data_IF_666013433186
#
_entry.id   IF_666013433186
#
_cell.length_a   1.000
_cell.length_b   1.000
_cell.length_c   1.000
_cell.angle_alpha   90.00
_cell.angle_beta   90.00
_cell.angle_gamma   90.00
#
_symmetry.space_group_name_H-M   'P 1'
#
loop_
_entity.id
_entity.type
_entity.pdbx_description
1 polymer ?
#
# COMPACT_ATOMS: atom_id res chain seq x y z
N UNK A 1 15.59 -12.97 31.41
CA UNK A 1 15.80 -13.07 30.03
C UNK A 1 14.87 -11.95 29.01
N UNK A 2 15.63 -10.97 28.91
CA UNK A 2 15.16 -9.68 27.82
C UNK A 2 14.78 -9.85 26.75
N UNK A 3 14.34 -9.96 25.88
CA UNK A 3 14.28 -10.29 24.34
C UNK A 3 14.60 -8.63 24.05
N UNK A 4 15.61 -8.59 23.47
CA UNK A 4 15.59 -7.23 22.53
C UNK A 4 15.41 -6.94 21.70
N UNK A 5 14.24 -6.72 21.11
CA UNK A 5 13.08 -6.37 20.01
C UNK A 5 13.19 -4.84 19.38
N UNK A 6 14.42 -5.44 18.24
CA UNK A 6 14.82 -3.88 17.48
C UNK A 6 13.75 -3.58 16.43
N UNK A 7 12.88 -2.54 16.67
CA UNK A 7 12.11 -2.16 15.89
C UNK A 7 13.07 -1.10 14.70
N UNK A 8 12.85 -1.37 13.32
CA UNK A 8 13.32 -0.90 12.78
C UNK A 8 12.51 0.19 12.00
N UNK A 9 12.35 1.10 12.13
CA UNK A 9 11.04 2.00 11.39
C UNK A 9 11.93 2.69 10.09
N UNK A 10 11.43 1.79 8.81
CA UNK A 10 11.98 2.24 7.50
C UNK A 10 10.69 3.41 7.49
N UNK A 11 11.08 4.53 7.51
CA UNK A 11 10.06 5.99 7.31
C UNK A 11 10.43 6.26 5.68
N UNK A 12 8.91 6.51 4.75
CA UNK A 12 9.09 6.56 3.55
C UNK A 12 8.64 8.15 3.76
N UNK A 13 9.97 8.80 3.18
CA UNK A 13 10.27 10.03 3.05
C UNK A 13 9.86 10.66 1.85
N UNK A 14 9.04 11.23 1.49
CA UNK A 14 8.77 11.84 0.07
C UNK A 14 9.55 13.31 0.31
N UNK A 15 11.15 13.50 -0.28
CA UNK A 15 11.59 14.68 -0.01
C UNK A 15 11.21 15.59 -1.51
N UNK A 16 10.75 17.15 -1.20
CA UNK A 16 10.37 17.52 -2.39
C UNK A 16 12.21 18.64 -2.82
N UNK A 17 12.61 18.29 -4.18
CA UNK A 17 13.56 18.48 -4.68
C UNK A 17 13.76 20.00 -4.73
N UNK A 18 14.35 20.21 -3.51
CA UNK A 18 15.07 21.17 -3.02
C UNK A 18 15.85 21.42 -1.60
N UNK A 19 16.54 20.54 -1.27
CA UNK A 19 18.33 20.75 -0.17
C UNK A 19 18.80 19.97 -0.17
N UNK A 20 19.83 20.19 -1.47
CA UNK A 20 21.32 19.29 -1.34
C UNK A 20 22.41 20.39 -0.92
N UNK A 21 22.39 20.27 0.78
CA UNK A 21 23.71 20.04 0.94
C UNK A 21 23.80 19.76 2.37
N UNK A 22 24.61 19.00 2.73
CA UNK A 22 25.06 17.86 3.91
C UNK A 22 23.98 16.71 4.29
N UNK A 23 23.84 15.89 3.56
CA UNK A 23 23.03 14.76 4.19
C UNK A 23 23.52 13.06 3.19
N UNK A 24 23.60 13.61 1.98
CA UNK A 24 23.78 12.15 1.07
C UNK A 24 24.78 11.29 1.15
N UNK A 25 25.77 11.46 2.42
CA UNK A 25 26.86 10.52 2.72
C UNK A 25 26.77 9.15 3.46
N UNK A 26 25.30 9.21 4.20
CA UNK A 26 24.59 7.99 5.16
C UNK A 26 23.72 7.38 4.37
N UNK A 27 23.18 7.59 3.36
CA UNK A 27 22.10 6.93 2.68
C UNK A 27 22.67 5.78 1.82
N UNK A 28 22.67 4.50 2.14
CA UNK A 28 22.89 3.31 1.60
C UNK A 28 22.05 3.43 -0.12
N UNK A 29 22.34 2.48 -1.10
CA UNK A 29 21.82 2.38 -1.81
C UNK A 29 20.17 2.76 -2.21
N UNK A 30 20.07 3.47 -2.63
CA UNK A 30 18.53 3.86 -3.21
C UNK A 30 17.65 2.00 -3.94
N UNK A 31 16.79 1.86 -2.73
CA UNK A 31 16.18 0.65 -3.21
C UNK A 31 14.83 0.94 -3.64
N UNK A 32 14.73 0.54 -4.70
CA UNK A 32 14.24 0.96 -5.63
C UNK A 32 13.46 -0.38 -5.27
N UNK A 33 11.80 0.46 -4.62
CA UNK A 33 10.52 -0.81 -5.06
C UNK A 33 10.10 -1.01 -6.32
N UNK A 34 10.42 -2.67 -6.50
CA UNK A 34 9.81 -2.74 -8.03
C UNK A 34 8.66 -3.11 -7.70
N UNK A 35 7.56 -2.96 -8.78
CA UNK A 35 6.53 -3.50 -8.85
C UNK A 35 6.81 -4.78 -8.47
N UNK A 36 5.44 -5.41 -8.28
CA UNK A 36 5.18 -6.68 -7.73
C UNK A 36 4.31 -7.12 -9.00
N UNK A 37 4.40 -8.80 -9.01
CA UNK A 37 3.81 -9.69 -9.92
C UNK A 37 2.03 -9.73 -9.55
N UNK A 38 1.51 -9.97 -10.24
CA UNK A 38 0.02 -10.40 -9.76
C UNK A 38 0.08 -11.12 -8.96
N UNK A 39 0.66 -12.43 -9.08
CA UNK A 39 0.94 -13.50 -8.08
C UNK A 39 0.88 -12.64 -6.59
N UNK A 40 2.58 -12.01 -6.71
CA UNK A 40 2.57 -11.18 -5.63
C UNK A 40 1.73 -10.28 -4.82
N UNK A 41 0.96 -9.32 -5.28
CA UNK A 41 0.05 -8.96 -4.98
C UNK A 41 -0.98 -9.59 -3.94
N UNK A 42 -1.45 -10.81 -4.38
CA UNK A 42 -2.30 -12.20 -3.93
C UNK A 42 -2.01 -12.48 -2.97
N UNK A 43 -0.73 -12.55 -2.67
CA UNK A 43 0.24 -13.28 -1.84
C UNK A 43 0.04 -12.03 -0.73
N UNK A 44 1.03 -11.40 -1.29
CA UNK A 44 0.62 -9.40 -0.05
C UNK A 44 -0.83 -9.67 0.97
N UNK A 45 -1.69 -9.48 -0.38
CA UNK A 45 -3.21 -9.40 -0.02
C UNK A 45 -3.40 -10.55 1.06
N UNK A 46 -3.42 -11.59 1.01
CA UNK A 46 -3.70 -12.85 2.01
C UNK A 46 -2.64 -12.85 3.20
N UNK A 47 -1.56 -12.58 3.21
CA UNK A 47 -0.84 -12.57 4.00
C UNK A 47 -1.14 -11.74 4.91
N UNK A 48 -1.71 -10.57 4.30
CA UNK A 48 -1.72 -9.49 6.00
C UNK A 48 -3.46 -9.48 5.87
N UNK A 49 -4.01 -9.96 5.38
CA UNK A 49 -5.72 -10.27 6.05
C UNK A 49 -5.62 -11.38 6.80
N UNK A 50 -4.35 -12.30 6.55
CA UNK A 50 -4.30 -13.49 7.39
C UNK A 50 -4.09 -12.94 9.31
N UNK A 51 -5.26 -14.17 9.71
CA UNK A 51 -5.87 -13.88 10.94
C UNK A 51 -6.66 -12.28 11.30
N UNK A 52 -6.81 -11.53 10.58
CA UNK A 52 -8.12 -10.77 10.82
C UNK A 52 -9.72 -11.07 10.75
N UNK A 53 -9.61 -11.98 10.06
CA UNK A 53 -11.11 -12.66 9.84
C UNK A 53 -11.62 -12.30 8.45
N UNK A 54 -10.87 -10.98 7.61
CA UNK A 54 -11.47 -10.63 6.66
C UNK A 54 -11.10 -11.40 5.50
N UNK A 55 -11.74 -11.55 4.73
CA UNK A 55 -11.58 -11.94 3.03
C UNK A 55 -12.04 -11.05 2.16
N UNK A 56 -11.18 -10.68 1.10
CA UNK A 56 -11.28 -10.29 -0.19
C UNK A 56 -11.76 -11.16 -1.32
N UNK A 57 -12.55 -11.00 -2.08
CA UNK A 57 -13.36 -11.78 -3.52
C UNK A 57 -12.41 -11.56 -3.93
N UNK A 58 -11.90 -12.58 -4.99
CA UNK A 58 -11.35 -13.00 -5.81
C UNK A 58 -10.66 -11.85 -7.25
N UNK A 59 -12.38 -11.63 -7.49
CA UNK A 59 -12.20 -10.76 -8.11
C UNK A 59 -11.78 -9.11 -7.80
N UNK A 60 -12.23 -8.81 -6.47
CA UNK A 60 -11.81 -7.51 -6.03
C UNK A 60 -9.73 -7.57 -5.80
N UNK A 61 -9.24 -8.86 -5.84
CA UNK A 61 -7.73 -8.79 -5.64
C UNK A 61 -7.60 -8.57 -7.07
N UNK A 62 -8.26 -8.72 -8.45
CA UNK A 62 -8.04 -8.97 -9.56
C UNK A 62 -8.21 -7.34 -10.18
N UNK A 63 -9.00 -6.71 -9.49
CA UNK A 63 -9.20 -5.48 -9.47
C UNK A 63 -7.81 -4.19 -9.11
N UNK A 64 -7.57 -4.84 -7.74
CA UNK A 64 -6.50 -4.10 -7.44
C UNK A 64 -5.26 -4.43 -8.12
N UNK A 65 -5.04 -5.15 -8.72
CA UNK A 65 -4.19 -5.60 -9.43
C UNK A 65 -3.84 -4.76 -10.77
N UNK A 66 -5.19 -4.85 -11.19
CA UNK A 66 -5.40 -4.42 -12.53
C UNK A 66 -4.95 -2.89 -12.03
N UNK A 67 -5.61 -2.08 -11.36
CA UNK A 67 -5.57 -0.45 -10.91
C UNK A 67 -4.05 -0.18 -10.88
N UNK A 68 -3.70 -0.77 -9.44
CA UNK A 68 -2.19 -0.46 -9.33
C UNK A 68 -1.17 -1.09 -9.67
N UNK A 69 -1.21 -1.61 -11.15
CA UNK A 69 -0.20 -2.66 -11.87
C UNK A 69 0.82 -2.94 -10.62
N UNK A 70 0.70 -3.52 -9.73
CA UNK A 70 1.55 -4.04 -8.61
C UNK A 70 2.38 -2.79 -7.98
N UNK A 71 2.05 -1.77 -7.85
CA UNK A 71 2.77 -0.47 -6.84
C UNK A 71 2.52 -0.78 -5.47
N UNK A 72 3.48 -0.62 -5.17
CA UNK A 72 3.50 -1.25 -3.54
C UNK A 72 2.37 0.09 -2.41
N UNK A 73 3.24 1.20 -3.03
CA UNK A 73 2.02 2.16 -1.97
C UNK A 73 0.41 2.42 -2.40
N UNK A 74 0.47 2.43 -4.15
CA UNK A 74 -1.09 2.06 -4.49
C UNK A 74 -1.58 1.08 -3.69
N UNK A 75 -1.28 -0.29 -3.76
CA UNK A 75 -1.44 -1.58 -3.28
C UNK A 75 -1.77 -1.23 -1.81
N UNK A 76 -1.14 -0.84 -1.14
CA UNK A 76 -0.84 -0.32 0.04
C UNK A 76 -2.35 0.17 0.76
N UNK A 77 -2.62 1.44 -0.12
CA UNK A 77 -3.55 2.31 0.25
C UNK A 77 -5.12 1.94 -0.11
N UNK A 78 -5.16 1.35 -1.13
CA UNK A 78 -6.36 0.73 -1.76
C UNK A 78 -6.65 -0.33 -0.62
N UNK A 79 -5.65 -1.38 -0.66
CA UNK A 79 -6.23 -2.67 0.40
C UNK A 79 -6.57 -1.63 1.52
N UNK A 80 -6.23 -1.11 2.22
CA UNK A 80 -6.47 -0.53 3.43
C UNK A 80 -7.66 0.15 3.17
N UNK A 81 -8.22 0.83 2.51
CA UNK A 81 -9.55 1.65 2.17
C UNK A 81 -10.40 0.74 2.03
N UNK A 82 -10.47 -0.58 1.03
CA UNK A 82 -10.92 -1.48 0.60
C UNK A 82 -11.93 -2.40 2.27
N UNK A 83 -10.16 -2.49 3.09
CA UNK A 83 -10.43 -3.42 4.41
C UNK A 83 -11.55 -2.57 5.26
N UNK A 84 -11.50 -1.59 5.00
CA UNK A 84 -12.07 -0.30 5.96
C UNK A 84 -13.86 -0.12 5.61
N UNK A 85 -13.94 -0.21 4.19
CA UNK A 85 -15.41 -0.12 3.80
C UNK A 85 -15.66 -1.68 3.87
N UNK A 86 -15.00 -3.02 3.87
CA UNK A 86 -15.56 -4.14 4.33
C UNK A 86 -16.87 -4.49 5.48
N UNK A 87 -17.34 -5.24 4.57
CA UNK A 87 -19.39 -5.16 5.68
C UNK A 87 -18.97 -6.72 6.18
N UNK A 88 -19.30 -7.16 7.38
CA UNK A 88 -19.10 -8.36 7.97
C UNK A 88 -17.59 -9.52 7.82
N UNK A 89 -16.70 -8.45 7.26
CA UNK A 89 -15.43 -9.41 7.09
C UNK A 89 -15.62 -9.82 5.94
N UNK A 90 -16.63 -8.95 5.06
CA UNK A 90 -16.14 -9.63 2.91
C UNK A 90 -15.82 -8.05 2.58
N UNK A 91 -15.42 -8.33 1.66
CA UNK A 91 -14.59 -7.27 0.65
C UNK A 91 -15.39 -7.72 -0.81
N UNK A 92 -16.37 -7.07 -1.36
CA UNK A 92 -16.71 -7.62 -2.36
C UNK A 92 -16.84 -5.77 -3.23
N UNK A 93 -16.92 -6.25 -4.65
CA UNK A 93 -17.10 -5.52 -5.76
C UNK A 93 -17.98 -4.03 -5.21
N UNK A 94 -18.91 -4.40 -4.20
CA UNK A 94 -19.60 -2.86 -3.75
C UNK A 94 -19.02 -1.97 -2.78
N UNK A 95 -17.69 -2.54 -2.60
CA UNK A 95 -17.13 -1.88 -2.01
C UNK A 95 -16.05 -0.44 -2.77
N UNK A 96 -15.51 -1.16 -3.63
CA UNK A 96 -14.90 -0.83 -5.03
C UNK A 96 -15.19 0.49 -5.31
N UNK A 97 -15.84 1.45 -5.29
CA UNK A 97 -16.71 2.49 -5.53
C UNK A 97 -16.04 3.50 -4.42
N UNK A 98 -16.71 3.41 -2.93
CA UNK A 98 -16.35 3.77 -1.90
C UNK A 98 -14.94 3.94 -1.73
N UNK A 99 -14.29 2.81 -1.55
CA UNK A 99 -12.75 2.78 -1.47
C UNK A 99 -11.47 3.32 -2.02
N UNK A 100 -12.33 3.34 -3.86
CA UNK A 100 -11.49 3.74 -4.65
C UNK A 100 -11.50 5.77 -4.01
N UNK A 101 -12.52 6.35 -3.98
CA UNK A 101 -12.96 7.55 -4.26
C UNK A 101 -11.92 7.77 -2.96
N UNK A 102 -11.65 7.65 -1.58
CA UNK A 102 -11.08 7.39 -0.39
C UNK A 102 -9.37 7.41 -1.03
N UNK A 103 -9.58 6.44 -1.81
CA UNK A 103 -7.53 6.32 -1.87
C UNK A 103 -7.43 7.33 -2.63
N UNK A 104 -8.31 7.62 -4.02
CA UNK A 104 -8.03 9.03 -4.80
C UNK A 104 -7.68 10.05 -3.51
N UNK A 105 -8.34 10.75 -2.64
CA UNK A 105 -8.53 11.59 -2.02
C UNK A 105 -6.94 11.97 -1.11
N UNK A 106 -6.74 10.58 -0.65
CA UNK A 106 -5.57 10.44 0.26
C UNK A 106 -4.21 10.95 -0.72
N UNK A 107 -4.32 9.98 -2.00
CA UNK A 107 -3.65 10.33 -3.39
C UNK A 107 -3.10 11.74 -3.48
N UNK A 108 -3.90 12.45 -3.46
CA UNK A 108 -4.17 13.75 -3.76
C UNK A 108 -3.91 14.75 -2.49
N UNK A 109 -3.95 14.42 -1.32
CA UNK A 109 -2.61 14.78 0.21
C UNK A 109 -1.94 14.83 0.03
N UNK A 110 -1.23 13.50 -0.68
CA UNK A 110 0.28 13.20 -0.64
C UNK A 110 1.03 13.96 -1.68
N UNK A 111 0.21 15.00 -2.37
CA UNK A 111 0.74 15.32 -3.51
C UNK A 111 1.32 14.42 -5.21
N UNK A 112 0.29 13.00 -4.66
CA UNK A 112 0.38 12.29 -5.80
C UNK A 112 -0.96 12.19 -6.82
N UNK A 113 -0.95 13.42 -6.56
CA UNK A 113 -2.90 13.57 -7.49
C UNK A 113 -2.17 13.91 -8.83
N UNK A 114 -1.33 13.71 -9.81
CA UNK A 114 -0.89 13.85 -11.20
C UNK A 114 -0.82 12.55 -11.89
N UNK A 115 -1.47 11.33 -11.23
CA UNK A 115 -1.05 9.84 -11.66
C UNK A 115 -2.67 9.55 -12.15
N UNK A 116 -3.74 10.09 -12.13
CA UNK A 116 -4.81 10.22 -12.55
C UNK A 116 -5.64 10.57 -14.13
#
# INVERSE_FOLDING_TARGET
MLHSGSYVYIGQFNVPRKQQKVSGRYFTPRLTLKRLSEEECYHVIDRTLDETGVVFEETIKEKVYEYTEGHPYELQVLCFNLYDNGIKGRVTLDQWSPALNETLLEFRRDGMGWYV
#
